data_IF_133012343776
#
_entry.id   IF_133012343776
#
_cell.length_a   1.000
_cell.length_b   1.000
_cell.length_c   1.000
_cell.angle_alpha   90.00
_cell.angle_beta   90.00
_cell.angle_gamma   90.00
#
_symmetry.space_group_name_H-M   'P 1'
#
loop_
_entity.id
_entity.type
_entity.pdbx_description
1 polymer ?
#
# COMPACT_ATOMS: atom_id res chain seq x y z
N UNK A 1 -13.64 4.15 -2.27
CA UNK A 1 -13.84 5.47 -1.86
C UNK A 1 -11.79 5.51 -1.67
N UNK A 2 -11.55 6.68 -2.11
CA UNK A 2 -9.77 6.97 -2.06
C UNK A 2 -9.41 7.18 -0.66
N UNK A 3 -8.46 6.34 -0.46
CA UNK A 3 -7.63 6.40 0.70
C UNK A 3 -6.41 7.47 0.46
N UNK A 4 -5.99 8.47 1.45
CA UNK A 4 -5.10 9.22 1.09
C UNK A 4 -3.45 8.58 1.52
N UNK A 5 -3.71 7.75 1.84
CA UNK A 5 -2.80 6.76 2.80
C UNK A 5 -1.93 6.11 1.30
N UNK A 6 -2.61 5.98 0.67
CA UNK A 6 -2.44 5.44 -0.41
C UNK A 6 -2.73 5.81 -2.11
N UNK A 7 -2.32 6.57 -2.85
CA UNK A 7 -1.70 7.29 -3.80
C UNK A 7 -1.66 6.27 -5.02
N UNK A 8 -2.42 6.32 -6.06
CA UNK A 8 -2.31 5.57 -7.59
C UNK A 8 -2.54 6.33 -8.41
N UNK A 9 -1.03 6.40 -9.13
CA UNK A 9 -1.14 7.51 -10.43
C UNK A 9 -0.97 6.24 -11.72
N UNK A 10 -1.79 6.55 -12.96
CA UNK A 10 -1.22 5.68 -13.84
C UNK A 10 -0.73 6.51 -14.92
N UNK A 11 0.16 6.01 -15.15
CA UNK A 11 0.89 6.62 -16.66
C UNK A 11 1.17 5.62 -17.87
N UNK A 12 1.92 6.12 -18.93
CA UNK A 12 2.03 5.07 -20.25
C UNK A 12 2.56 4.03 -19.36
N UNK A 13 1.90 2.67 -19.80
CA UNK A 13 2.43 1.82 -19.79
C UNK A 13 3.01 1.16 -18.07
N UNK A 14 2.34 2.30 -17.04
CA UNK A 14 2.98 2.10 -15.48
C UNK A 14 1.70 2.41 -14.60
N UNK A 15 1.94 1.61 -13.52
CA UNK A 15 0.89 2.35 -12.60
C UNK A 15 1.96 2.68 -11.00
N UNK A 16 1.37 3.81 -10.61
CA UNK A 16 2.51 4.35 -9.43
C UNK A 16 2.02 4.43 -8.39
N UNK A 17 1.93 3.84 -7.47
CA UNK A 17 1.17 3.13 -6.15
C UNK A 17 2.72 3.50 -4.90
N UNK A 18 1.98 4.99 -4.36
CA UNK A 18 2.78 6.11 -3.00
C UNK A 18 2.30 4.99 -1.54
N UNK A 19 3.14 5.13 -1.04
CA UNK A 19 2.78 4.49 0.64
C UNK A 19 3.12 6.52 1.21
N UNK A 20 1.85 6.88 1.46
CA UNK A 20 1.48 8.14 1.67
C UNK A 20 1.62 8.38 3.55
N UNK A 21 2.23 7.71 4.12
CA UNK A 21 2.36 8.67 5.69
C UNK A 21 3.67 8.55 6.33
N UNK A 22 4.24 9.99 5.28
CA UNK A 22 5.63 9.90 5.81
C UNK A 22 5.90 10.15 7.22
N UNK A 23 5.14 10.71 8.12
CA UNK A 23 5.36 10.74 9.59
C UNK A 23 5.82 9.60 10.77
N UNK A 24 5.35 8.33 9.90
CA UNK A 24 5.75 6.71 10.51
C UNK A 24 6.15 6.95 9.76
N UNK A 25 6.96 7.19 9.07
CA UNK A 25 8.12 6.54 8.09
C UNK A 25 7.43 4.80 7.06
N UNK A 26 6.22 5.95 6.56
CA UNK A 26 5.04 5.12 5.64
C UNK A 26 5.04 3.59 5.97
N UNK A 27 5.08 3.44 7.01
CA UNK A 27 4.56 1.85 8.11
C UNK A 27 3.39 1.68 7.24
N UNK A 28 3.21 0.53 6.94
CA UNK A 28 1.79 0.02 6.43
C UNK A 28 0.99 -0.78 7.08
N UNK A 29 -0.07 -0.22 7.26
CA UNK A 29 -1.55 -0.05 8.74
C UNK A 29 -2.52 -1.81 7.67
N UNK A 30 -2.99 -2.12 8.77
CA UNK A 30 -4.04 -3.41 8.26
C UNK A 30 -4.72 -2.98 7.34
N UNK A 31 -5.49 -2.16 7.29
CA UNK A 31 -6.45 -0.79 6.59
C UNK A 31 -5.75 -1.03 5.25
N UNK A 32 -4.23 -0.26 5.34
CA UNK A 32 -3.92 -0.76 4.14
C UNK A 32 -3.33 -2.02 3.26
N UNK A 33 -2.82 -2.92 4.13
CA UNK A 33 -2.57 -4.23 3.38
C UNK A 33 -3.55 -4.52 2.78
N UNK A 34 -5.07 -4.78 3.49
CA UNK A 34 -6.10 -5.23 2.51
C UNK A 34 -6.64 -4.26 1.23
N UNK A 35 -6.60 -2.89 0.94
CA UNK A 35 -6.23 -1.84 0.09
C UNK A 35 -5.05 -2.21 -0.92
N UNK A 36 -3.66 -2.14 -0.71
CA UNK A 36 -2.52 -2.60 -1.55
C UNK A 36 -3.14 -3.78 -2.03
N UNK A 37 -4.06 -4.71 -2.07
CA UNK A 37 -4.37 -6.19 -1.89
C UNK A 37 -5.30 -5.75 -3.06
N UNK A 38 -6.78 -4.99 -3.48
CA UNK A 38 -7.26 -4.53 -3.97
C UNK A 38 -6.83 -3.62 -5.01
N UNK A 39 -6.33 -2.31 -4.89
CA UNK A 39 -5.23 -2.18 -5.62
C UNK A 39 -4.52 -2.72 -6.62
N UNK A 40 -3.44 -3.83 -5.97
CA UNK A 40 -2.70 -4.85 -6.82
C UNK A 40 -3.86 -5.27 -7.83
N UNK A 41 -4.86 -5.89 -7.32
CA UNK A 41 -5.72 -6.61 -8.19
C UNK A 41 -6.31 -5.99 -9.36
N UNK A 42 -6.73 -5.23 -9.14
CA UNK A 42 -7.44 -4.14 -9.88
C UNK A 42 -6.35 -3.60 -11.63
N UNK A 43 -5.00 -3.82 -11.37
CA UNK A 43 -3.78 -3.76 -11.86
C UNK A 43 -3.74 -4.61 -12.67
N UNK A 44 -3.53 -5.63 -12.06
CA UNK A 44 -2.70 -6.57 -12.44
C UNK A 44 -4.12 -7.38 -14.08
N UNK A 45 -5.59 -7.16 -13.35
CA UNK A 45 -6.46 -6.79 -14.28
C UNK A 45 -6.19 -6.20 -15.75
N UNK A 46 -5.53 -5.29 -15.76
CA UNK A 46 -5.42 -4.10 -16.71
C UNK A 46 -4.46 -4.50 -17.39
N UNK A 47 -4.82 -4.67 -18.27
CA UNK A 47 -3.71 -5.11 -19.87
C UNK A 47 -2.73 -3.54 -19.99
N UNK A 48 -2.86 -2.36 -19.56
CA UNK A 48 -2.47 -1.38 -20.16
C UNK A 48 -1.37 -0.94 -19.04
N UNK A 49 -1.21 -1.81 -18.00
CA UNK A 49 -0.81 -1.56 -16.74
C UNK A 49 0.69 -2.33 -17.26
N UNK A 50 1.76 -2.28 -17.70
CA UNK A 50 2.66 -3.57 -17.81
C UNK A 50 4.00 -3.72 -16.62
N UNK A 51 4.31 -2.33 -16.18
CA UNK A 51 4.58 -2.35 -14.55
C UNK A 51 4.08 -1.72 -13.40
N UNK A 52 4.21 -2.46 -12.53
CA UNK A 52 3.62 -1.42 -11.16
C UNK A 52 5.23 -1.29 -10.23
N UNK A 53 5.48 0.17 -10.31
CA UNK A 53 6.27 0.62 -9.53
C UNK A 53 5.40 1.42 -8.22
N UNK A 54 6.32 0.48 -6.70
CA UNK A 54 5.94 1.42 -5.63
C UNK A 54 7.04 1.96 -4.77
N UNK A 55 6.83 3.07 -4.25
CA UNK A 55 7.28 4.13 -3.22
C UNK A 55 7.23 4.71 -2.25
N UNK A 56 7.81 5.29 -1.43
CA UNK A 56 7.04 5.79 -0.27
C UNK A 56 7.50 7.71 -0.49
N UNK A 57 6.70 8.17 0.34
CA UNK A 57 6.69 9.75 0.15
C UNK A 57 7.24 10.02 0.87
N UNK A 58 7.79 11.62 0.41
CA UNK A 58 9.36 12.07 1.21
C UNK A 58 10.34 11.60 0.76
N UNK A 59 11.15 11.85 1.95
CA UNK A 59 12.69 11.61 1.16
C UNK A 59 13.37 10.76 2.28
N UNK A 60 12.47 10.55 3.49
CA UNK A 60 13.40 9.70 4.31
C UNK A 60 13.26 8.27 4.25
N UNK A 61 12.45 7.49 3.80
CA UNK A 61 11.96 6.20 3.95
C UNK A 61 11.04 5.75 2.72
N UNK A 62 11.90 4.48 2.47
CA UNK A 62 10.24 4.06 1.45
C UNK A 62 9.03 3.13 2.04
N UNK A 63 9.35 2.02 3.23
CA UNK A 63 8.47 2.04 3.97
C UNK A 63 9.34 1.76 5.59
N UNK A 64 8.73 1.40 6.68
CA UNK A 64 9.10 0.91 8.08
C UNK A 64 8.62 -0.17 8.27
N UNK A 65 7.97 -0.89 7.40
CA UNK A 65 7.49 -2.02 7.08
C UNK A 65 6.07 -2.21 8.17
N UNK A 66 5.76 -3.11 8.42
CA UNK A 66 4.15 -3.41 9.21
C UNK A 66 3.92 -2.03 10.77
N UNK A 67 2.95 -1.80 10.92
CA UNK A 67 2.49 -0.82 11.71
C UNK A 67 2.20 -1.77 12.86
N UNK A 68 3.24 -1.91 13.38
CA UNK A 68 3.91 -3.05 15.10
C UNK A 68 2.28 -2.39 16.23
N UNK A 69 2.56 -1.14 16.08
CA UNK A 69 1.12 -1.05 17.13
C UNK A 69 -0.36 -1.09 16.87
N UNK A 70 -0.69 -1.13 15.65
CA UNK A 70 -2.01 -1.83 14.96
C UNK A 70 -1.91 -3.57 15.26
N UNK A 71 -0.92 -4.05 14.67
CA UNK A 71 -0.64 -5.69 14.47
C UNK A 71 -0.54 -6.42 16.27
N UNK A 72 -0.39 -5.64 16.78
CA UNK A 72 -0.58 -5.77 18.38
C UNK A 72 -2.01 -5.42 18.71
N UNK A 73 -2.71 -4.99 18.13
CA UNK A 73 -3.98 -5.04 18.12
C UNK A 73 -5.03 -6.48 17.65
N UNK A 74 -4.42 -6.27 16.50
CA UNK A 74 -5.33 -8.06 15.82
C UNK A 74 -4.84 -9.28 16.62
N UNK A 75 -6.02 -9.61 16.38
CA UNK A 75 -6.29 -11.57 16.90
C UNK A 75 -5.33 -12.23 15.99
N UNK A 76 -4.68 -13.38 16.37
CA UNK A 76 -4.28 -14.21 15.33
C UNK A 76 -4.75 -14.99 14.45
N UNK A 77 -6.23 -14.92 14.21
CA UNK A 77 -7.41 -15.20 13.68
C UNK A 77 -7.75 -14.17 12.73
N UNK A 78 -7.43 -13.03 12.62
CA UNK A 78 -7.23 -12.14 11.58
C UNK A 78 -6.01 -11.98 10.77
N UNK A 79 -5.20 -11.84 11.39
CA UNK A 79 -3.79 -12.67 10.77
C UNK A 79 -3.50 -13.17 9.94
N UNK A 80 -4.30 -14.69 9.81
CA UNK A 80 -4.63 -16.00 9.42
C UNK A 80 -5.20 -15.80 8.26
N UNK A 81 -6.35 -15.15 8.03
CA UNK A 81 -6.77 -14.64 6.95
C UNK A 81 -6.67 -14.11 5.45
N UNK A 82 -5.79 -13.76 5.86
CA UNK A 82 -5.01 -12.70 4.90
C UNK A 82 -4.07 -13.57 3.82
#
# INVERSE_FOLDING_TARGET
MSDPRLLVERREGSAWITLNRPEVHNAIDWSMWRRLREILLELDADPSVRVVVMQGAGDRAFSAGSDLAEFARLSTDEVRAC
#
